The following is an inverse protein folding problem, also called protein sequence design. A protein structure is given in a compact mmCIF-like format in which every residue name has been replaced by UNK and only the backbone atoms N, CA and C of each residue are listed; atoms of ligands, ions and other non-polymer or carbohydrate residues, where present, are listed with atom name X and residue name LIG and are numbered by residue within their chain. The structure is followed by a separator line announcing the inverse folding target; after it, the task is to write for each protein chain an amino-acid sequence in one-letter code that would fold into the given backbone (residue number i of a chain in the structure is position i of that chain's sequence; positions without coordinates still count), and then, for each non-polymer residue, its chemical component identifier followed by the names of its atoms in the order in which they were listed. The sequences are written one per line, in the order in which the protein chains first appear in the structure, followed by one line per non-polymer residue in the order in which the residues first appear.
data_IF_111560357821
#
_entry.id   IF_111560357821
#
_cell.length_a   1.000
_cell.length_b   1.000
_cell.length_c   1.000
_cell.angle_alpha   90.00
_cell.angle_beta   90.00
_cell.angle_gamma   90.00
#
_symmetry.space_group_name_H-M   'P 1'
#
loop_
_entity.id
_entity.type
_entity.pdbx_description
1 polymer ?
#
# COMPACT_ATOMS: atom_id res chain seq x y z
N UNK A 1 7.01 12.27 10.35
CA UNK A 1 5.50 12.35 9.80
C UNK A 1 4.77 14.01 9.77
N UNK A 2 3.90 13.47 9.22
CA UNK A 2 3.38 15.20 9.24
C UNK A 2 2.01 14.66 9.68
N UNK A 3 1.15 15.90 9.04
CA UNK A 3 -0.40 16.35 9.73
C UNK A 3 -0.84 16.13 8.46
N UNK A 4 -2.39 15.36 8.46
CA UNK A 4 -2.96 15.79 6.77
C UNK A 4 -3.04 16.67 5.93
N UNK A 5 -3.08 17.88 6.43
CA UNK A 5 -2.91 19.55 5.95
C UNK A 5 -1.39 19.53 5.07
N UNK A 6 -0.72 19.22 6.32
CA UNK A 6 0.92 19.25 5.73
C UNK A 6 1.40 18.23 4.71
N UNK A 7 0.69 17.00 4.16
CA UNK A 7 0.71 15.77 3.64
C UNK A 7 0.10 16.27 2.21
N UNK A 8 -1.40 17.42 2.22
CA UNK A 8 -1.87 17.97 1.63
C UNK A 8 -1.54 19.18 0.47
N UNK A 9 -0.79 19.88 1.32
CA UNK A 9 0.16 20.77 0.92
C UNK A 9 1.50 20.87 0.14
N UNK A 10 2.33 19.76 0.97
CA UNK A 10 3.22 19.34 -0.20
C UNK A 10 3.10 18.58 -1.04
N UNK A 11 2.05 17.68 -1.04
CA UNK A 11 1.53 17.84 -2.90
C UNK A 11 0.85 18.48 -3.71
N UNK A 12 -0.12 19.32 -2.81
CA UNK A 12 -0.38 20.92 -4.19
C UNK A 12 1.29 21.41 -4.55
N UNK A 13 2.00 21.69 -3.72
CA UNK A 13 3.19 22.01 -4.21
C UNK A 13 3.97 21.37 -5.24
N UNK A 14 3.82 19.71 -5.43
CA UNK A 14 4.22 19.08 -6.57
C UNK A 14 3.10 19.45 -8.17
N UNK A 15 1.74 19.62 -7.64
CA UNK A 15 0.77 20.11 -8.68
C UNK A 15 1.30 21.44 -9.78
N UNK A 16 1.16 22.48 -8.48
CA UNK A 16 1.57 23.63 -8.82
C UNK A 16 2.64 23.56 -9.67
N UNK A 17 3.75 22.94 -10.14
CA UNK A 17 4.63 22.83 -11.01
C UNK A 17 4.37 21.97 -12.20
N UNK A 18 3.18 21.51 -12.35
CA UNK A 18 2.02 21.18 -13.49
C UNK A 18 2.25 19.65 -13.41
N UNK A 19 3.41 19.17 -12.41
CA UNK A 19 2.92 17.42 -12.31
C UNK A 19 2.09 17.23 -11.54
N UNK A 20 0.59 16.57 -12.14
CA UNK A 20 -0.28 16.33 -11.60
C UNK A 20 -0.38 14.74 -11.46
N UNK A 21 0.22 14.21 -11.67
CA UNK A 21 0.35 13.08 -11.18
C UNK A 21 1.04 12.34 -10.35
N UNK A 22 0.26 12.84 -8.89
CA UNK A 22 0.60 12.54 -7.19
C UNK A 22 0.05 11.52 -6.95
N UNK A 23 0.81 10.19 -6.52
CA UNK A 23 -0.11 9.21 -5.37
C UNK A 23 -0.03 9.47 -3.63
N UNK A 24 -0.59 9.50 -2.85
CA UNK A 24 -0.31 9.55 -1.40
C UNK A 24 -0.45 8.65 -0.96
N UNK A 25 0.91 8.33 -0.01
CA UNK A 25 1.16 7.25 0.74
C UNK A 25 0.83 7.13 2.07
N UNK A 26 -0.27 6.69 2.42
CA UNK A 26 -0.11 6.69 4.29
C UNK A 26 0.66 5.34 4.77
N UNK A 27 1.61 5.67 5.58
CA UNK A 27 2.93 5.34 5.79
C UNK A 27 3.48 4.81 7.13
N UNK A 28 2.42 5.49 7.89
CA UNK A 28 2.33 5.43 9.63
C UNK A 28 2.40 7.02 10.26
N UNK A 29 2.53 7.17 11.40
CA UNK A 29 3.13 8.49 12.00
C UNK A 29 3.98 7.98 13.48
N UNK A 30 4.48 8.75 13.56
CA UNK A 30 5.41 8.62 15.32
C UNK A 30 4.47 8.72 16.07
N UNK A 31 4.60 7.51 17.36
CA UNK A 31 3.54 8.21 18.34
C UNK A 31 4.15 7.42 19.74
N UNK A 32 3.95 7.00 21.02
CA UNK A 32 4.49 6.24 22.18
C UNK A 32 4.22 4.95 21.99
N UNK A 33 3.59 4.36 20.77
CA UNK A 33 3.43 2.47 20.52
C UNK A 33 4.90 2.27 20.61
N UNK A 34 5.28 0.94 21.06
CA UNK A 34 6.40 0.24 20.97
C UNK A 34 6.17 -0.94 20.58
N UNK A 35 4.73 -1.63 20.18
CA UNK A 35 4.67 -2.68 18.98
C UNK A 35 5.05 -2.33 17.97
N UNK A 36 5.36 -1.40 17.28
CA UNK A 36 5.33 -1.17 15.69
C UNK A 36 6.58 -0.19 15.48
N UNK A 37 7.23 0.08 14.36
CA UNK A 37 7.52 0.66 13.84
C UNK A 37 7.53 2.39 14.00
N UNK A 38 6.00 2.42 13.62
CA UNK A 38 5.23 3.41 13.69
C UNK A 38 3.54 3.02 13.84
N UNK A 39 2.86 3.55 14.14
CA UNK A 39 1.43 3.80 14.39
C UNK A 39 0.92 3.74 12.73
N UNK A 40 0.45 2.78 12.12
CA UNK A 40 -0.76 2.88 11.13
C UNK A 40 -1.85 3.62 11.62
N UNK A 41 -1.73 4.70 10.67
CA UNK A 41 -2.73 5.43 10.78
C UNK A 41 -4.07 5.43 9.79
N UNK A 42 -4.76 4.23 9.97
CA UNK A 42 -6.17 3.77 8.93
C UNK A 42 -6.65 5.00 9.06
N UNK A 43 -7.46 5.91 10.09
CA UNK A 43 -8.25 6.83 10.07
C UNK A 43 -8.07 8.02 8.78
N UNK A 44 -6.81 8.26 8.17
CA UNK A 44 -6.41 9.25 7.41
C UNK A 44 -6.79 8.71 6.45
N UNK A 45 -7.27 7.60 5.65
CA UNK A 45 -7.58 6.96 4.41
C UNK A 45 -9.01 7.46 4.21
N UNK A 46 -9.96 7.13 4.70
CA UNK A 46 -11.36 7.89 4.81
C UNK A 46 -11.72 8.98 4.78
N UNK A 47 -10.49 9.78 5.92
CA UNK A 47 -10.63 11.14 6.06
C UNK A 47 -10.21 12.18 4.44
N UNK A 48 -9.17 11.91 4.27
CA UNK A 48 -8.48 12.12 3.18
C UNK A 48 -9.02 12.09 1.72
N UNK A 49 -9.69 11.17 1.69
CA UNK A 49 -10.72 10.71 0.44
C UNK A 49 -12.02 11.81 0.32
N UNK A 50 -12.29 12.84 1.39
CA UNK A 50 -13.00 13.93 1.78
C UNK A 50 -12.76 15.00 1.17
N UNK A 51 -11.38 14.92 1.26
CA UNK A 51 -10.36 16.07 1.12
C UNK A 51 -9.50 16.12 -0.28
N UNK A 52 -9.66 15.37 -1.06
CA UNK A 52 -8.43 15.14 -2.21
C UNK A 52 -9.26 14.23 -3.17
N UNK A 53 -8.85 14.59 -4.09
CA UNK A 53 -8.97 13.36 -5.72
C UNK A 53 -7.80 12.39 -5.84
N UNK A 54 -6.48 12.90 -5.16
CA UNK A 54 -6.02 12.03 -5.52
C UNK A 54 -5.54 10.40 -5.07
N UNK A 55 -4.99 9.37 -5.99
CA UNK A 55 -4.93 8.10 -5.63
C UNK A 55 -4.16 7.86 -4.04
N UNK A 56 -5.03 6.84 -3.15
CA UNK A 56 -4.47 7.16 -1.92
C UNK A 56 -3.68 5.48 -1.32
N UNK A 57 -2.48 5.29 -0.93
CA UNK A 57 -1.80 3.82 -0.92
C UNK A 57 -1.91 3.63 0.63
N UNK A 58 -1.48 2.49 0.83
CA UNK A 58 -1.05 2.29 2.29
C UNK A 58 0.45 1.32 2.29
N UNK A 59 1.55 1.74 2.77
CA UNK A 59 2.53 1.00 3.24
C UNK A 59 2.27 0.34 4.67
N UNK A 60 1.87 -0.82 4.59
CA UNK A 60 2.20 -1.59 5.57
C UNK A 60 3.68 -2.23 6.01
N UNK A 61 3.83 -2.40 5.58
CA UNK A 61 5.36 -2.65 5.42
C UNK A 61 6.69 -1.55 6.27
N UNK A 62 6.56 -0.50 5.70
CA UNK A 62 6.76 0.18 7.16
C UNK A 62 6.66 0.80 8.32
N UNK A 63 5.50 0.96 8.22
CA UNK A 63 4.71 1.43 9.21
C UNK A 63 4.62 0.27 10.24
N UNK A 64 4.80 -1.22 9.93
CA UNK A 64 4.93 -1.70 11.37
C UNK A 64 6.44 -2.14 11.69
N UNK A 65 7.01 -2.80 10.09
CA UNK A 65 8.34 -2.39 10.95
C UNK A 65 8.60 -4.57 10.74
N UNK A 66 7.82 -5.09 10.81
CA UNK A 66 7.22 -6.30 11.31
C UNK A 66 6.33 -7.13 10.03
N UNK A 67 7.13 -7.88 9.05
CA UNK A 67 6.65 -8.88 8.46
C UNK A 67 5.18 -9.47 8.81
N UNK A 68 5.13 -10.14 9.98
CA UNK A 68 3.77 -10.68 10.18
C UNK A 68 2.58 -9.70 10.79
N UNK A 69 3.12 -8.57 10.91
CA UNK A 69 1.89 -7.88 10.75
C UNK A 69 1.28 -6.54 9.13
N UNK A 70 2.39 -7.45 8.44
CA UNK A 70 2.08 -6.79 6.66
C UNK A 70 0.94 -7.17 6.14
N UNK A 71 0.33 -8.08 6.47
CA UNK A 71 -1.10 -8.88 5.60
C UNK A 71 -2.10 -8.42 5.84
N UNK A 72 -2.45 -9.00 7.43
CA UNK A 72 -3.21 -8.12 8.29
C UNK A 72 -3.41 -6.37 7.98
N UNK A 73 -2.34 -5.35 8.08
CA UNK A 73 -2.89 -4.25 8.02
C UNK A 73 -2.87 -3.98 6.56
N UNK A 74 -2.30 -4.49 5.52
CA UNK A 74 -2.90 -4.14 3.97
C UNK A 74 -3.50 -4.12 3.69
N UNK A 75 -4.39 -5.27 4.10
CA UNK A 75 -6.17 -5.93 4.15
C UNK A 75 -6.62 -4.69 4.94
N UNK A 76 -6.19 -4.32 6.64
CA UNK A 76 -7.08 -3.11 6.85
C UNK A 76 -7.02 -1.87 5.57
N UNK A 77 -6.09 -1.48 5.09
CA UNK A 77 -5.97 -0.24 4.65
C UNK A 77 -7.23 -0.39 3.40
N UNK A 78 -6.79 -1.42 2.40
CA UNK A 78 -7.95 -1.45 1.38
C UNK A 78 -9.08 -2.12 1.93
N UNK A 79 -9.49 -1.93 3.40
CA UNK A 79 -11.05 -2.74 3.64
C UNK A 79 -11.89 -0.79 3.50
N UNK A 80 -10.34 0.18 4.39
CA UNK A 80 -11.14 1.59 4.64
C UNK A 80 -10.96 2.56 3.41
N UNK A 81 -10.65 1.92 2.34
CA UNK A 81 -10.53 2.02 0.98
C UNK A 81 -9.51 2.63 0.00
N UNK A 82 -8.25 2.08 0.69
CA UNK A 82 -7.11 2.75 -0.45
C UNK A 82 -7.36 2.08 -1.23
N UNK A 83 -6.59 3.18 -2.44
CA UNK A 83 -6.93 2.46 -3.51
C UNK A 83 -5.48 1.67 -4.01
N UNK A 84 -4.65 1.17 -3.53
CA UNK A 84 -3.72 0.24 -3.68
C UNK A 84 -2.78 -0.05 -1.76
N UNK A 85 -1.75 -1.06 -2.25
CA UNK A 85 -1.07 -1.34 -0.98
C UNK A 85 0.63 -1.18 -1.67
N UNK A 86 1.73 -0.72 -0.93
CA UNK A 86 3.06 -0.68 -1.37
C UNK A 86 3.58 -1.73 -0.62
N UNK A 87 4.06 -3.10 -0.93
CA UNK A 87 5.16 -4.43 0.18
C UNK A 87 6.13 -4.64 -0.51
N UNK A 88 6.93 -4.60 0.93
CA UNK A 88 8.21 -5.26 0.44
C UNK A 88 8.06 -6.91 0.26
N UNK A 89 8.58 -7.49 -0.53
CA UNK A 89 9.13 -9.09 -1.00
C UNK A 89 11.06 -9.34 -0.83
N UNK A 90 11.43 -9.84 -0.37
CA UNK A 90 12.32 -10.72 -0.51
C UNK A 90 12.51 -11.94 -0.65
N UNK A 91 13.33 -12.90 -1.40
CA UNK A 91 13.13 -14.38 -1.72
C UNK A 91 13.55 -15.16 -0.09
N UNK A 92 14.68 -14.37 0.53
CA UNK A 92 15.22 -14.90 1.38
C UNK A 92 15.28 -13.47 2.64
N UNK A 93 14.47 -13.35 2.95
CA UNK A 93 14.70 -11.64 4.52
C UNK A 93 15.44 -11.51 5.07
N UNK A 94 16.27 -13.13 5.62
CA UNK A 94 16.85 -13.39 6.77
C UNK A 94 18.51 -12.88 6.08
N UNK A 95 19.00 -12.85 4.32
CA UNK A 95 20.31 -12.08 3.94
C UNK A 95 19.54 -11.32 3.60
N UNK A 96 18.19 -10.02 3.63
CA UNK A 96 18.13 -9.14 3.47
C UNK A 96 18.91 -7.74 3.60
N UNK A 97 19.97 -7.31 2.80
CA UNK A 97 20.62 -6.29 3.24
C UNK A 97 19.85 -5.19 4.19
N UNK A 98 18.62 -4.42 3.73
CA UNK A 98 17.84 -3.42 4.10
C UNK A 98 16.75 -4.42 4.60
N UNK A 99 15.57 -3.86 5.73
CA UNK A 99 14.50 -4.21 6.04
C UNK A 99 14.03 -5.36 5.63
N UNK A 100 14.97 -6.20 5.74
CA UNK A 100 14.50 -7.96 5.67
C UNK A 100 13.23 -8.48 6.76
N UNK A 101 13.10 -7.35 8.17
CA UNK A 101 12.48 -7.80 9.06
C UNK A 101 11.16 -7.21 8.79
N UNK A 102 10.86 -6.65 7.88
CA UNK A 102 9.03 -6.33 7.39
C UNK A 102 9.34 -7.10 5.45
N UNK A 103 10.07 -6.97 5.35
CA UNK A 103 9.91 -7.75 3.51
C UNK A 103 9.30 -9.36 3.90
N UNK A 104 7.80 -9.36 2.88
CA UNK A 104 7.50 -10.73 2.97
C UNK A 104 8.48 -11.71 2.66
N UNK A 105 8.30 -13.11 2.88
CA UNK A 105 8.48 -14.24 1.70
C UNK A 105 7.70 -13.92 0.77
N UNK A 106 8.15 -14.66 -0.32
CA UNK A 106 7.58 -15.22 -1.61
C UNK A 106 6.10 -15.98 -1.30
N UNK A 107 6.42 -16.82 -0.47
CA UNK A 107 5.16 -17.68 0.25
C UNK A 107 3.71 -16.65 0.95
N UNK A 108 4.20 -15.73 1.44
CA UNK A 108 3.27 -15.04 2.03
C UNK A 108 2.24 -13.70 1.21
N UNK A 109 3.78 -13.55 0.48
CA UNK A 109 2.89 -12.70 -0.71
C UNK A 109 1.93 -13.40 -1.96
N UNK A 110 2.00 -14.50 -1.89
CA UNK A 110 1.76 -15.18 -2.58
C UNK A 110 0.24 -15.49 -2.12
N UNK A 111 -0.18 -15.79 -0.73
CA UNK A 111 -0.97 -15.48 0.11
C UNK A 111 -1.74 -14.21 0.39
N UNK A 112 -0.96 -13.31 0.51
CA UNK A 112 -1.49 -11.62 0.16
C UNK A 112 -2.46 -11.50 -1.06
N UNK A 113 -1.56 -11.81 -2.12
CA UNK A 113 -2.09 -11.83 -3.74
C UNK A 113 -3.83 -12.30 -3.68
N UNK A 114 -3.54 -13.93 -3.22
CA UNK A 114 -4.82 -14.67 -3.01
C UNK A 114 -5.59 -14.12 -2.36
N UNK A 115 -5.54 -13.84 -0.92
CA UNK A 115 -6.75 -12.73 -0.24
C UNK A 115 -7.34 -11.88 -0.85
N UNK A 116 -6.64 -10.81 -1.39
CA UNK A 116 -7.04 -9.84 -2.44
C UNK A 116 -8.15 -10.33 -3.28
N UNK A 117 -7.77 -11.46 -4.41
CA UNK A 117 -8.11 -11.65 -5.58
C UNK A 117 -9.42 -12.35 -4.69
N UNK A 118 -9.79 -13.14 -4.30
CA UNK A 118 -11.19 -13.47 -3.69
C UNK A 118 -11.98 -12.31 -3.06
N UNK A 119 -11.49 -10.95 -2.53
CA UNK A 119 -12.23 -10.13 -2.33
C UNK A 119 -13.14 -10.78 -0.48
N UNK A 120 -11.92 -11.38 0.24
CA UNK A 120 -12.24 -11.87 1.52
C UNK A 120 -12.74 -10.91 2.29
N UNK A 121 -11.95 -9.50 2.00
CA UNK A 121 -12.32 -8.29 2.94
C UNK A 121 -12.45 -6.93 2.33
N UNK A 122 -12.98 -7.23 1.11
CA UNK A 122 -13.36 -5.74 0.36
C UNK A 122 -14.50 -6.25 -0.41
N UNK A 123 -15.38 -5.38 0.11
CA UNK A 123 -16.67 -4.77 -0.74
C UNK A 123 -16.64 -4.20 -1.96
N UNK A 124 -15.65 -4.20 -2.53
CA UNK A 124 -15.37 -4.01 -4.21
C UNK A 124 -14.62 -4.36 -4.68
N UNK A 125 -14.41 -4.77 -5.97
CA UNK A 125 -13.07 -5.68 -6.99
C UNK A 125 -11.97 -4.49 -7.03
N UNK A 126 -11.20 -5.55 -6.89
CA UNK A 126 -9.72 -4.68 -7.02
C UNK A 126 -8.96 -5.28 -8.15
N UNK A 127 -8.91 -4.24 -9.10
CA UNK A 127 -7.97 -4.63 -11.04
C UNK A 127 -6.37 -4.35 -10.13
N UNK A 128 -6.18 -6.11 -10.12
CA UNK A 128 -4.37 -6.42 -10.15
C UNK A 128 -3.93 -6.05 -11.69
N UNK A 129 -3.45 -4.78 -11.64
CA UNK A 129 -2.73 -4.65 -13.09
C UNK A 129 -1.41 -5.57 -12.65
N UNK A 130 -0.92 -6.13 -13.50
CA UNK A 130 0.35 -7.02 -13.99
C UNK A 130 1.66 -5.39 -13.91
N UNK A 131 2.74 -5.40 -13.14
CA UNK A 131 4.19 -5.11 -13.13
C UNK A 131 4.84 -5.74 -14.35
N UNK A 132 5.61 -5.02 -15.05
CA UNK A 132 6.58 -5.05 -15.78
C UNK A 132 7.96 -5.92 -15.10
N UNK A 133 8.54 -6.85 -15.37
CA UNK A 133 9.97 -7.08 -14.02
C UNK A 133 11.27 -6.16 -14.85
N UNK A 134 11.70 -5.79 -14.34
CA UNK A 134 12.99 -5.25 -14.95
C UNK A 134 13.73 -5.95 -16.32
N UNK A 135 13.43 -7.56 -16.54
CA UNK A 135 13.53 -8.25 -17.33
C UNK A 135 12.52 -8.68 -18.43
N UNK A 136 11.46 -7.49 -18.31
CA UNK A 136 10.40 -7.18 -19.81
C UNK A 136 9.38 -8.65 -19.64
N UNK A 137 9.48 -9.56 -18.73
CA UNK A 137 8.97 -10.65 -18.38
C UNK A 137 7.44 -10.67 -18.33
N UNK A 138 6.71 -10.55 -19.19
CA UNK A 138 5.19 -10.67 -18.45
C UNK A 138 4.76 -11.94 -17.19
N UNK A 139 4.28 -11.59 -16.44
CA UNK A 139 3.45 -12.85 -15.95
C UNK A 139 2.21 -13.60 -16.23
N UNK A 140 2.42 -14.97 -16.29
CA UNK A 140 0.87 -15.34 -17.11
C UNK A 140 -0.09 -15.48 -16.07
N UNK A 141 -1.22 -14.86 -16.23
CA UNK A 141 -2.69 -14.43 -15.63
C UNK A 141 -3.37 -13.81 -16.31
N UNK A 142 -4.53 -14.55 -16.87
CA UNK A 142 -5.82 -13.78 -17.59
C UNK A 142 -6.70 -13.54 -16.69
N UNK A 143 -7.15 -12.24 -16.73
CA UNK A 143 -8.38 -11.51 -16.45
C UNK A 143 -8.40 -10.11 -17.91
N UNK A 144 -8.77 -10.03 -18.59
CA UNK A 144 -9.35 -8.72 -19.45
C UNK A 144 -10.80 -8.53 -18.99
N UNK A 145 -11.75 -7.21 -18.98
CA UNK A 145 -12.49 -6.21 -19.66
C UNK A 145 -13.06 -6.16 -19.24
N UNK A 146 -13.70 -4.27 -18.92
CA UNK A 146 -14.26 -3.34 -18.31
C UNK A 146 -15.01 -3.34 -17.56
N UNK A 147 -15.43 -2.91 -16.86
CA UNK A 147 -17.25 -2.38 -16.80
C UNK A 147 -17.37 -0.54 -16.17
N UNK A 148 -17.31 0.44 -17.47
CA UNK A 148 -18.13 1.40 -16.96
C UNK A 148 -19.03 1.85 -15.76
N UNK A 149 -19.10 2.72 -14.51
CA UNK A 149 -20.34 3.18 -13.80
C UNK A 149 -19.69 4.88 -13.28
#
# INVERSE_FOLDING_TARGET
WATLTELLAAAEYIMAEGNHKVILCERGIRTHSNHTRYTLDLSSIPVLRTMTHLPLIVDPSHAAGDRDLVIPLALGGLAVGADGIMVEVHPNPQEALVDGAQSLTLDMFKELMGTIERGDVLQREFNISQGETDDGVPVEGKALHSVNT
#
